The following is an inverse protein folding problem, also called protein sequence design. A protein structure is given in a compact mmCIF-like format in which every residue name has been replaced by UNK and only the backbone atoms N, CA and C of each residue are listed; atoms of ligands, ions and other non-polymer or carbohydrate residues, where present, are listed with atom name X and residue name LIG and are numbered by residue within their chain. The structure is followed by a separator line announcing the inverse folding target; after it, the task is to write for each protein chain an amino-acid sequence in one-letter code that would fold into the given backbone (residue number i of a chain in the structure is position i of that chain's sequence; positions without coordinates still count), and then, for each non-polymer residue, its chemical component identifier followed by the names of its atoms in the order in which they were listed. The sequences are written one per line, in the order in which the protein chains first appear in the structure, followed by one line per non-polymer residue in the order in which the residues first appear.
data_IF_293626040826
#
_entry.id   IF_293626040826
#
_cell.length_a   1.000
_cell.length_b   1.000
_cell.length_c   1.000
_cell.angle_alpha   90.00
_cell.angle_beta   90.00
_cell.angle_gamma   90.00
#
_symmetry.space_group_name_H-M   'P 1'
#
loop_
_entity.id
_entity.type
_entity.pdbx_description
1 polymer ?
#
# COMPACT_ATOMS: atom_id res chain seq x y z
N UNK A 1 28.37 -35.57 49.10
CA UNK A 1 29.50 -35.10 47.98
C UNK A 1 28.33 -34.70 47.49
N UNK A 2 28.79 -33.22 46.97
CA UNK A 2 28.86 -32.33 45.92
C UNK A 2 27.38 -32.33 45.10
N UNK A 3 26.42 -31.78 45.44
CA UNK A 3 25.00 -31.66 44.07
C UNK A 3 25.72 -30.61 43.29
N UNK A 4 25.45 -30.96 42.09
CA UNK A 4 26.00 -30.13 41.20
C UNK A 4 24.78 -29.12 40.53
N UNK A 5 24.62 -28.25 40.68
CA UNK A 5 23.98 -26.91 40.51
C UNK A 5 23.96 -26.74 38.81
N UNK A 6 23.13 -26.36 37.52
CA UNK A 6 23.64 -26.35 36.71
C UNK A 6 23.30 -24.60 36.96
N UNK A 7 24.34 -23.81 36.70
CA UNK A 7 24.53 -22.18 36.67
C UNK A 7 23.71 -21.85 35.63
N UNK A 8 22.86 -20.90 35.98
CA UNK A 8 21.51 -20.25 34.95
C UNK A 8 22.23 -19.03 34.47
N UNK A 9 22.87 -19.42 32.90
CA UNK A 9 23.19 -17.96 32.16
C UNK A 9 22.27 -16.67 32.90
N UNK A 10 23.28 -15.68 33.24
CA UNK A 10 22.73 -14.72 33.30
C UNK A 10 22.28 -13.77 32.46
N UNK A 11 21.19 -13.20 32.79
CA UNK A 11 19.84 -12.79 32.21
C UNK A 11 20.34 -11.40 31.40
N UNK A 12 21.64 -10.77 31.66
CA UNK A 12 22.01 -9.90 30.79
C UNK A 12 22.65 -9.92 29.46
N UNK A 13 23.09 -10.87 29.39
CA UNK A 13 24.92 -11.46 28.52
C UNK A 13 23.28 -11.82 27.43
N UNK A 14 22.65 -12.08 27.43
CA UNK A 14 21.42 -12.76 26.47
C UNK A 14 20.63 -11.64 25.79
N UNK A 15 20.61 -10.62 26.43
CA UNK A 15 19.70 -9.42 26.47
C UNK A 15 20.40 -8.73 25.65
N UNK A 16 21.39 -8.54 25.71
CA UNK A 16 22.43 -7.50 24.95
C UNK A 16 22.83 -8.04 23.95
N UNK A 17 23.12 -9.60 23.15
CA UNK A 17 23.14 -9.74 21.68
C UNK A 17 21.79 -9.45 21.35
N UNK A 18 20.35 -9.65 21.82
CA UNK A 18 19.59 -9.21 20.98
C UNK A 18 19.13 -7.88 20.67
N UNK A 19 19.95 -6.90 21.56
CA UNK A 19 19.48 -5.59 21.30
C UNK A 19 20.48 -5.32 20.02
N UNK A 20 21.80 -5.91 20.14
CA UNK A 20 22.45 -5.57 19.18
C UNK A 20 21.91 -5.97 17.81
N UNK A 21 21.56 -6.81 17.61
CA UNK A 21 20.98 -7.68 16.73
C UNK A 21 19.90 -6.67 16.02
N UNK A 22 18.86 -6.12 16.97
CA UNK A 22 17.92 -5.28 16.51
C UNK A 22 18.56 -3.70 15.97
N UNK A 23 19.80 -3.27 17.13
CA UNK A 23 20.37 -2.68 16.35
C UNK A 23 20.81 -2.10 14.87
N UNK A 24 21.75 -3.36 14.82
CA UNK A 24 21.87 -3.86 13.23
C UNK A 24 20.32 -3.50 12.37
N UNK A 25 19.63 -4.61 12.54
CA UNK A 25 18.41 -4.57 11.80
C UNK A 25 17.93 -3.10 11.94
N UNK A 26 18.16 -2.19 12.66
CA UNK A 26 17.37 -0.42 12.82
C UNK A 26 18.22 0.41 11.42
N UNK A 27 19.43 -0.07 11.51
CA UNK A 27 20.83 0.93 11.07
C UNK A 27 20.26 0.58 9.58
N UNK A 28 20.11 -0.73 9.35
CA UNK A 28 20.37 -0.85 8.01
C UNK A 28 18.93 -0.93 7.13
N UNK A 29 17.85 -1.11 7.80
CA UNK A 29 15.77 -0.29 7.59
C UNK A 29 16.69 1.09 7.36
N UNK A 30 17.13 1.82 8.27
CA UNK A 30 17.00 3.45 8.30
C UNK A 30 18.51 3.62 6.92
N UNK A 31 19.18 2.78 6.81
CA UNK A 31 20.06 3.08 5.33
C UNK A 31 19.59 2.80 4.02
N UNK A 32 18.35 1.94 3.88
CA UNK A 32 17.39 1.78 2.80
C UNK A 32 16.32 2.54 2.50
N UNK A 33 15.89 3.27 4.06
CA UNK A 33 15.02 4.30 4.20
C UNK A 33 15.36 5.27 3.30
N UNK A 34 16.18 5.99 3.86
CA UNK A 34 16.93 6.77 3.68
C UNK A 34 17.61 7.10 1.77
N UNK A 35 18.53 5.99 1.44
CA UNK A 35 18.81 5.94 0.16
C UNK A 35 17.30 6.05 -0.81
N UNK A 36 15.75 4.89 -0.46
CA UNK A 36 14.99 5.35 -0.89
C UNK A 36 13.91 6.89 -0.85
N UNK A 37 14.26 7.75 0.01
CA UNK A 37 13.72 8.87 0.53
C UNK A 37 14.43 9.67 -0.28
N UNK A 38 15.45 9.69 -1.05
CA UNK A 38 16.55 10.68 -1.75
C UNK A 38 15.86 10.41 -2.96
N UNK A 39 16.35 8.87 -3.67
CA UNK A 39 15.69 8.98 -5.09
C UNK A 39 14.46 9.41 -5.31
N UNK A 40 13.48 8.83 -4.16
CA UNK A 40 12.03 9.19 -4.43
C UNK A 40 11.47 9.71 -4.43
N UNK A 41 12.33 11.24 -3.72
CA UNK A 41 11.88 12.39 -4.03
C UNK A 41 11.60 13.17 -5.21
N UNK A 42 13.26 12.81 -6.15
CA UNK A 42 12.91 13.47 -7.34
C UNK A 42 11.98 12.85 -8.10
N UNK A 43 11.80 11.48 -8.22
CA UNK A 43 10.81 10.88 -9.02
C UNK A 43 9.26 10.86 -8.85
N UNK A 44 8.64 11.61 -7.01
CA UNK A 44 7.59 11.94 -6.90
C UNK A 44 7.39 13.65 -7.48
N UNK A 45 8.21 14.38 -7.77
CA UNK A 45 8.18 15.48 -7.93
C UNK A 45 7.93 15.78 -9.39
N UNK A 46 8.81 14.85 -10.40
CA UNK A 46 7.85 14.61 -11.65
C UNK A 46 6.92 14.41 -11.71
N UNK A 47 7.06 13.50 -11.16
CA UNK A 47 5.38 12.79 -11.10
C UNK A 47 4.18 13.51 -10.82
N UNK A 48 4.22 14.47 -9.87
CA UNK A 48 3.22 15.01 -9.28
C UNK A 48 3.03 16.03 -10.02
N UNK A 49 3.78 16.65 -11.21
CA UNK A 49 3.29 17.89 -12.14
C UNK A 49 2.49 16.89 -13.25
N UNK A 50 3.27 15.91 -13.53
CA UNK A 50 2.58 15.20 -14.38
C UNK A 50 1.06 14.48 -13.57
N UNK A 51 0.85 14.01 -12.82
CA UNK A 51 -0.19 13.50 -12.67
C UNK A 51 -1.74 14.53 -12.11
N UNK A 52 -1.20 15.95 -11.96
CA UNK A 52 -2.20 16.88 -11.48
C UNK A 52 -3.17 17.81 -12.96
N UNK A 53 -2.14 17.64 -14.27
CA UNK A 53 -2.74 18.25 -15.09
C UNK A 53 -3.92 16.30 -15.62
N UNK A 54 -3.31 15.52 -15.57
CA UNK A 54 -4.12 14.17 -16.27
C UNK A 54 -5.04 13.94 -14.94
N UNK A 55 -5.63 14.30 -13.88
CA UNK A 55 -5.78 13.93 -12.49
C UNK A 55 -6.87 14.74 -12.99
N UNK A 56 -7.06 16.19 -13.08
CA UNK A 56 -8.27 17.51 -13.28
C UNK A 56 -8.95 16.89 -14.30
N UNK A 57 -8.78 16.50 -15.61
CA UNK A 57 -9.70 16.58 -16.25
C UNK A 57 -10.40 14.89 -16.11
N UNK A 58 -10.04 14.21 -15.00
CA UNK A 58 -10.37 12.43 -15.12
C UNK A 58 -11.28 12.11 -13.41
N UNK A 59 -10.99 13.47 -12.76
CA UNK A 59 -11.46 13.31 -11.16
C UNK A 59 -12.84 12.85 -11.27
N UNK A 60 -14.20 13.51 -12.06
CA UNK A 60 -15.71 13.23 -11.98
C UNK A 60 -15.54 12.18 -12.73
N UNK A 61 -15.03 11.16 -13.20
CA UNK A 61 -15.21 10.26 -14.14
C UNK A 61 -14.72 8.98 -12.51
N UNK A 62 -13.79 9.15 -12.48
CA UNK A 62 -12.97 8.45 -10.93
C UNK A 62 -14.31 8.34 -9.71
N UNK A 63 -14.32 9.46 -9.54
CA UNK A 63 -15.79 9.41 -8.58
C UNK A 63 -16.54 8.87 -8.38
N UNK A 64 -17.30 9.19 -9.72
CA UNK A 64 -18.51 8.39 -10.14
C UNK A 64 -18.18 6.72 -9.62
N UNK A 65 -17.50 6.23 -10.55
CA UNK A 65 -16.73 4.63 -10.55
C UNK A 65 -16.60 4.63 -9.19
N UNK A 66 -15.81 5.04 -8.09
CA UNK A 66 -16.23 5.27 -6.52
C UNK A 66 -17.11 4.88 -5.81
N UNK A 67 -18.18 5.74 -6.54
CA UNK A 67 -20.08 5.80 -5.78
C UNK A 67 -20.61 4.51 -6.43
N UNK A 68 -20.50 3.90 -7.36
CA UNK A 68 -20.69 2.99 -8.09
C UNK A 68 -20.27 1.66 -7.29
N UNK A 69 -19.13 1.86 -6.54
CA UNK A 69 -18.45 0.61 -6.20
C UNK A 69 -19.35 0.48 -3.97
N UNK A 70 -19.09 1.66 -4.06
CA UNK A 70 -19.90 2.07 -2.59
C UNK A 70 -20.96 1.71 -2.35
N UNK A 71 -21.55 2.52 -3.34
CA UNK A 71 -23.52 1.75 -3.42
C UNK A 71 -23.25 -0.11 -3.95
N UNK A 72 -22.20 -0.52 -4.39
CA UNK A 72 -22.41 -2.36 -4.84
C UNK A 72 -22.23 -2.93 -3.27
N UNK A 73 -20.95 -1.73 -2.49
CA UNK A 73 -20.63 -2.94 -1.35
C UNK A 73 -21.74 -2.98 -0.07
N UNK A 74 -22.50 -1.67 -0.37
CA UNK A 74 -23.80 -1.03 0.80
C UNK A 74 -24.63 -2.07 0.42
N UNK A 75 -24.68 -2.21 -0.79
CA UNK A 75 -25.99 -3.49 -1.14
C UNK A 75 -25.72 -4.67 -0.71
N UNK A 76 -24.46 -5.18 -1.06
CA UNK A 76 -24.26 -6.12 -0.60
C UNK A 76 -24.25 -6.31 0.73
N UNK A 77 -24.04 -5.13 2.02
CA UNK A 77 -24.20 -5.45 3.16
C UNK A 77 -25.83 -5.80 3.81
N UNK A 78 -26.77 -5.18 2.93
CA UNK A 78 -28.15 -5.67 3.07
C UNK A 78 -28.32 -7.30 2.72
N UNK A 79 -27.57 -8.25 2.49
CA UNK A 79 -27.60 -9.56 2.76
C UNK A 79 -27.74 -9.95 4.04
N UNK A 80 -26.81 -8.94 4.92
CA UNK A 80 -26.68 -9.47 6.60
C UNK A 80 -27.61 -8.57 7.08
N UNK A 81 -28.98 -8.57 7.13
CA UNK A 81 -29.64 -7.71 8.05
C UNK A 81 -30.25 -8.55 8.75
N UNK A 82 -29.65 -9.79 9.37
CA UNK A 82 -29.90 -11.03 10.42
C UNK A 82 -28.18 -10.81 11.20
N UNK A 83 -27.75 -9.95 10.89
CA UNK A 83 -25.99 -9.78 11.15
C UNK A 83 -25.42 -8.31 11.50
N UNK A 84 -25.99 -7.56 12.80
CA UNK A 84 -26.03 -5.73 12.34
C UNK A 84 -24.18 -6.30 12.50
N UNK A 85 -23.17 -6.36 13.13
CA UNK A 85 -21.73 -6.58 13.00
C UNK A 85 -21.32 -6.39 11.87
N UNK A 86 -21.87 -7.48 11.01
CA UNK A 86 -21.57 -7.44 9.33
C UNK A 86 -21.69 -6.48 8.72
N UNK A 87 -23.10 -6.05 8.66
CA UNK A 87 -24.03 -4.55 8.11
C UNK A 87 -22.81 -3.73 8.41
N UNK A 88 -23.23 -3.57 9.72
CA UNK A 88 -22.45 -2.55 9.84
C UNK A 88 -20.87 -2.18 9.76
N UNK A 89 -20.26 -3.40 9.52
CA UNK A 89 -18.86 -3.16 9.03
C UNK A 89 -18.69 -2.96 7.19
N UNK A 90 -20.07 -3.57 6.05
CA UNK A 90 -19.88 -3.14 4.80
C UNK A 90 -20.55 -1.55 4.70
N UNK A 91 -21.29 -1.26 5.85
CA UNK A 91 -21.72 0.03 5.70
C UNK A 91 -20.62 0.79 5.96
N UNK A 92 -19.89 0.79 7.11
CA UNK A 92 -18.34 1.51 7.51
C UNK A 92 -17.52 1.91 5.97
N UNK A 93 -17.70 0.40 5.28
CA UNK A 93 -16.60 0.21 4.32
C UNK A 93 -17.32 1.32 2.52
N UNK A 94 -18.61 1.43 2.84
CA UNK A 94 -19.06 1.85 1.40
C UNK A 94 -19.23 3.53 2.32
N UNK A 95 -18.87 4.07 3.35
CA UNK A 95 -19.41 5.79 3.85
C UNK A 95 -17.57 5.84 3.54
N UNK A 96 -16.78 4.87 3.90
CA UNK A 96 -15.34 5.25 3.61
C UNK A 96 -15.03 5.65 1.78
N UNK A 97 -15.57 4.80 1.14
CA UNK A 97 -15.57 4.86 -0.03
C UNK A 97 -16.52 5.98 -0.95
N UNK A 98 -17.20 6.28 0.06
CA UNK A 98 -18.17 7.56 -0.19
C UNK A 98 -17.33 8.85 -0.20
N UNK A 99 -17.07 8.92 1.28
CA UNK A 99 -15.85 9.98 1.75
C UNK A 99 -14.80 10.05 0.35
N UNK A 100 -14.53 9.35 0.01
CA UNK A 100 -12.93 9.00 -0.87
C UNK A 100 -13.42 9.80 -2.29
N UNK A 101 -14.12 8.76 -2.99
CA UNK A 101 -15.32 10.01 -3.82
C UNK A 101 -14.98 11.10 -3.64
N UNK A 102 -15.95 11.95 -2.70
CA UNK A 102 -15.79 12.87 -2.82
C UNK A 102 -14.73 14.03 -2.50
N UNK A 103 -13.95 13.22 -1.85
CA UNK A 103 -12.55 13.88 -1.62
C UNK A 103 -11.68 14.30 -3.49
N UNK A 104 -11.85 12.98 -4.10
CA UNK A 104 -11.27 12.64 -5.08
C UNK A 104 -12.06 14.01 -6.08
N UNK A 105 -13.11 14.18 -6.09
CA UNK A 105 -13.86 15.58 -7.26
C UNK A 105 -13.62 16.78 -6.57
N UNK A 106 -13.54 17.21 -5.35
CA UNK A 106 -12.97 18.51 -4.98
C UNK A 106 -12.14 18.85 -4.49
N UNK A 107 -11.10 18.20 -4.49
CA UNK A 107 -9.54 18.44 -3.79
C UNK A 107 -8.87 18.17 -4.82
N UNK A 108 -7.89 19.39 -4.90
CA UNK A 108 -6.53 19.04 -5.27
C UNK A 108 -5.79 17.43 -4.91
N UNK A 109 -4.72 17.62 -5.51
CA UNK A 109 -3.64 16.33 -5.17
C UNK A 109 -2.32 16.78 -3.89
N UNK A 110 -2.68 18.31 -3.77
CA UNK A 110 -1.77 18.96 -2.93
C UNK A 110 -2.80 18.54 -1.65
N UNK A 111 -3.78 18.96 -1.60
CA UNK A 111 -4.59 18.84 -0.36
C UNK A 111 -5.01 17.17 -0.48
N UNK A 112 -4.89 16.31 -0.97
CA UNK A 112 -4.60 14.78 -0.90
C UNK A 112 -3.95 14.34 -0.30
N UNK A 113 -2.49 15.21 -0.54
CA UNK A 113 -1.04 14.74 -0.25
C UNK A 113 -1.29 14.74 1.53
N UNK A 114 -1.45 15.88 1.76
CA UNK A 114 -1.58 16.04 3.60
C UNK A 114 -2.43 15.73 4.11
N UNK A 115 -3.50 15.69 3.61
CA UNK A 115 -4.83 14.43 4.30
C UNK A 115 -4.02 13.04 4.58
N UNK A 116 -3.01 12.47 3.08
CA UNK A 116 -2.34 11.10 3.18
C UNK A 116 -1.23 11.40 4.52
N UNK A 117 -0.95 12.58 4.67
CA UNK A 117 0.84 12.53 5.72
C UNK A 117 -0.12 12.86 6.93
N UNK A 118 -1.19 13.50 7.09
CA UNK A 118 -1.49 13.39 8.00
C UNK A 118 -2.16 11.93 9.03
N UNK A 119 -2.91 11.47 8.19
CA UNK A 119 -3.55 9.58 8.22
C UNK A 119 -2.17 8.99 8.58
N UNK A 120 -1.53 8.91 7.75
CA UNK A 120 -0.16 8.11 7.71
C UNK A 120 0.56 8.09 9.54
N UNK A 121 0.56 9.53 9.77
CA UNK A 121 1.33 9.94 11.27
C UNK A 121 0.73 9.02 12.44
N UNK A 122 -0.99 9.58 12.25
CA UNK A 122 -1.83 8.88 13.01
C UNK A 122 -2.56 7.33 12.75
N UNK A 123 -2.16 6.89 11.80
CA UNK A 123 -2.11 5.07 11.53
C UNK A 123 -1.32 4.22 11.00
N UNK A 124 -0.17 4.53 11.84
CA UNK A 124 1.46 3.95 10.95
C UNK A 124 1.04 2.55 10.34
N UNK A 125 0.20 1.73 11.60
CA UNK A 125 0.18 0.43 11.22
C UNK A 125 -0.87 0.19 9.51
N UNK A 126 -1.98 1.06 9.53
CA UNK A 126 -2.51 0.66 8.82
C UNK A 126 -2.05 1.00 7.37
N UNK A 127 -0.77 2.07 7.18
CA UNK A 127 -0.06 2.34 6.49
C UNK A 127 0.86 1.28 5.77
N UNK A 128 1.35 0.91 6.97
CA UNK A 128 2.67 -0.33 6.66
C UNK A 128 1.18 -1.75 5.67
N UNK A 129 0.44 -1.84 6.43
CA UNK A 129 -0.68 -2.72 5.92
C UNK A 129 -0.70 -2.41 4.18
N UNK A 130 -1.33 -1.27 4.30
CA UNK A 130 -2.03 -0.68 2.76
C UNK A 130 -0.57 -0.37 1.78
N UNK A 131 0.47 -0.31 2.74
CA UNK A 131 1.60 -0.58 1.46
C UNK A 131 2.07 -1.35 1.40
N UNK A 132 2.48 -2.97 2.00
CA UNK A 132 2.22 -4.19 1.39
C UNK A 132 1.38 -4.45 0.13
N UNK A 133 0.28 -4.50 0.44
CA UNK A 133 -0.83 -4.26 -0.64
C UNK A 133 -0.92 -3.89 -1.53
N UNK A 134 -0.41 -2.73 -1.62
CA UNK A 134 -0.32 -1.61 -2.61
C UNK A 134 0.98 -1.98 -3.44
N UNK A 135 2.35 -2.79 -2.80
CA UNK A 135 3.04 -3.47 -3.52
C UNK A 135 3.37 -4.45 -4.57
N UNK A 136 2.41 -5.43 -3.56
CA UNK A 136 1.77 -6.58 -4.26
C UNK A 136 1.31 -6.91 -5.32
N UNK A 137 -0.08 -5.46 -5.38
CA UNK A 137 -0.97 -5.48 -6.79
C UNK A 137 -0.05 -4.70 -7.72
N UNK A 138 1.03 -3.78 -7.30
CA UNK A 138 1.89 -3.39 -8.27
C UNK A 138 2.77 -4.34 -8.89
N UNK A 139 3.59 -5.34 -8.00
CA UNK A 139 4.44 -5.90 -8.42
C UNK A 139 3.80 -6.90 -9.46
N UNK A 140 2.39 -7.38 -8.99
CA UNK A 140 1.63 -8.43 -10.23
C UNK A 140 1.24 -7.34 -11.37
N UNK A 141 0.86 -5.92 -11.12
CA UNK A 141 0.84 -5.48 -12.48
C UNK A 141 1.69 -5.39 -13.87
N UNK A 142 3.25 -5.16 -12.64
CA UNK A 142 4.09 -4.81 -13.58
C UNK A 142 5.11 -6.56 -14.21
N UNK A 143 4.38 -7.30 -13.69
CA UNK A 143 4.28 -9.21 -13.90
C UNK A 143 4.02 -9.68 -14.82
N UNK A 144 2.35 -9.13 -14.84
CA UNK A 144 1.44 -9.36 -16.25
C UNK A 144 1.57 -8.44 -17.05
N UNK A 145 2.30 -7.28 -17.16
CA UNK A 145 2.32 -6.33 -18.40
C UNK A 145 3.42 -6.94 -19.16
N UNK A 146 4.20 -7.98 -18.27
CA UNK A 146 6.02 -8.23 -19.04
C UNK A 146 5.26 -9.81 -20.44
N UNK A 147 4.22 -10.01 -20.38
CA UNK A 147 4.14 -11.32 -21.17
C UNK A 147 2.80 -10.97 -22.66
N UNK A 148 3.46 -9.48 -23.11
CA UNK A 148 3.51 -8.93 -24.35
C UNK A 148 4.29 -8.86 -25.13
N UNK A 149 4.91 -10.41 -26.00
CA UNK A 149 6.11 -10.80 -26.44
C UNK A 149 5.79 -11.92 -27.15
N UNK A 150 4.42 -11.68 -28.01
CA UNK A 150 4.49 -12.80 -28.75
C UNK A 150 5.16 -12.61 -29.87
N UNK A 151 6.25 -13.61 -30.52
CA UNK A 151 7.46 -12.89 -31.71
C UNK A 151 6.20 -13.39 -32.73
N UNK A 152 6.36 -12.10 -33.33
CA UNK A 152 5.71 -12.41 -34.91
C UNK A 152 6.59 -13.88 -35.36
N UNK A 153 6.35 -14.31 -36.09
CA UNK A 153 6.84 -15.96 -36.94
C UNK A 153 7.56 -15.22 -37.82
N UNK A 154 8.75 -15.56 -37.76
CA UNK A 154 9.14 -15.33 -39.18
C UNK A 154 8.38 -16.15 -40.66
N UNK A 155 8.97 -15.36 -41.75
CA UNK A 155 8.31 -15.39 -43.29
C UNK A 155 9.11 -16.49 -43.33
N UNK A 156 8.42 -17.86 -43.80
CA UNK A 156 9.50 -18.83 -44.33
C UNK A 156 10.19 -18.04 -46.14
N UNK A 157 11.34 -18.71 -46.03
CA UNK A 157 11.82 -18.13 -47.65
C UNK A 157 11.28 -19.19 -48.28
N UNK A 158 10.70 -18.44 -49.31
CA UNK A 158 10.20 -19.34 -50.72
C UNK A 158 11.57 -19.07 -51.52
N UNK A 159 12.07 -20.38 -52.12
CA UNK A 159 13.11 -20.19 -52.67
C UNK A 159 12.92 -19.90 -54.25
N UNK A 160 13.66 -19.50 -54.95
CA UNK A 160 13.66 -18.84 -56.36
C UNK A 160 13.86 -19.76 -57.39
#
# INVERSE_FOLDING_TARGET
MTVNEPLHPAPDAAASAEREEWRGLKRDVEGIADEAAERGRTLLDAARLQAQDFAEGRKAEAARQIQGVATSVRDSGKSFEDRPNIKAFFDSAADGLDQLGGSIENRSLSQLYGEAESFARRAPVAVAVGTFIAGFVAARFIKSSGSASDLPAAPRGEGI
#
